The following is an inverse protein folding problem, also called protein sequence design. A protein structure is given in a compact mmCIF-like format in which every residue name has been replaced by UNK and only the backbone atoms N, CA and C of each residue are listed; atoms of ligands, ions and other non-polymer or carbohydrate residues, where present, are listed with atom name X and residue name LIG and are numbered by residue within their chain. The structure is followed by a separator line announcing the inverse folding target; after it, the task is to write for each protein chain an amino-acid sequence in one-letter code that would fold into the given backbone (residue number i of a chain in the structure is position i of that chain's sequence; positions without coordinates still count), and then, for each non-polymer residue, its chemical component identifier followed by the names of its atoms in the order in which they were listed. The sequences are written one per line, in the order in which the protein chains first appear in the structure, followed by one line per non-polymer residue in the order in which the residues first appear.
data_IF_703502277162
#
_entry.id   IF_703502277162
#
_cell.length_a   1.000
_cell.length_b   1.000
_cell.length_c   1.000
_cell.angle_alpha   90.00
_cell.angle_beta   90.00
_cell.angle_gamma   90.00
#
_symmetry.space_group_name_H-M   'P 1'
#
loop_
_entity.id
_entity.type
_entity.pdbx_description
1 polymer ?
#
# COMPACT_ATOMS: atom_id res chain seq x y z
N UNK A 1 22.97 8.27 22.31
CA UNK A 1 23.08 7.45 20.42
C UNK A 1 21.70 6.68 20.34
N UNK A 2 20.86 7.41 19.33
CA UNK A 2 20.07 6.28 19.11
C UNK A 2 19.75 4.95 19.02
N UNK A 3 18.80 4.60 19.39
CA UNK A 3 18.65 2.93 19.37
C UNK A 3 17.57 3.00 18.32
N UNK A 4 17.80 1.92 17.22
CA UNK A 4 16.79 1.18 16.26
C UNK A 4 16.40 -0.33 16.57
N UNK A 5 15.60 -0.32 17.30
CA UNK A 5 14.95 -1.48 17.46
C UNK A 5 14.22 -2.16 16.39
N UNK A 6 14.03 -3.43 16.75
CA UNK A 6 12.97 -4.37 15.98
C UNK A 6 12.09 -4.70 17.04
N UNK A 7 10.83 -4.74 17.06
CA UNK A 7 9.81 -4.64 18.26
C UNK A 7 8.94 -5.75 18.45
N UNK A 8 8.47 -6.26 17.52
CA UNK A 8 7.23 -6.48 17.24
C UNK A 8 7.12 -7.48 15.81
N UNK A 9 6.39 -8.57 15.56
CA UNK A 9 5.90 -8.99 14.08
C UNK A 9 4.86 -8.72 13.76
N UNK A 10 4.25 -8.59 12.50
CA UNK A 10 3.04 -8.73 11.44
C UNK A 10 1.79 -9.04 12.90
N UNK A 11 0.36 -8.43 13.20
CA UNK A 11 -0.56 -8.82 13.94
C UNK A 11 -0.77 -10.49 13.92
N UNK A 12 -0.63 -10.55 12.52
CA UNK A 12 -0.86 -12.18 11.97
C UNK A 12 -0.48 -13.67 12.79
N UNK A 13 1.00 -12.89 13.27
CA UNK A 13 2.19 -13.82 14.12
C UNK A 13 1.55 -13.97 15.53
N UNK A 14 0.94 -13.36 15.86
CA UNK A 14 0.45 -13.49 17.21
C UNK A 14 -1.24 -14.06 17.41
N UNK A 15 -1.66 -14.49 16.10
CA UNK A 15 -3.28 -15.23 16.29
C UNK A 15 -2.64 -16.57 15.89
N UNK A 16 -3.82 -17.34 15.88
CA UNK A 16 -3.83 -18.60 16.15
C UNK A 16 -3.39 -19.24 14.79
N UNK A 17 -2.04 -20.00 14.33
CA UNK A 17 -1.95 -20.59 12.87
C UNK A 17 -3.07 -21.48 12.60
N UNK A 18 -3.54 -21.25 11.33
CA UNK A 18 -4.65 -22.21 10.57
C UNK A 18 -4.29 -21.97 9.57
N UNK A 19 -5.22 -22.69 8.20
CA UNK A 19 -4.95 -22.69 6.72
C UNK A 19 -5.16 -21.22 6.46
N UNK A 20 -5.95 -20.17 7.34
CA UNK A 20 -6.48 -19.25 6.93
C UNK A 20 -5.93 -18.04 7.31
N UNK A 21 -4.58 -18.33 8.00
CA UNK A 21 -3.04 -17.25 8.96
C UNK A 21 -2.36 -17.28 8.27
N UNK A 22 -1.57 -18.38 7.18
CA UNK A 22 -0.27 -18.46 7.01
C UNK A 22 0.52 -18.12 6.00
N UNK A 23 0.36 -16.27 6.15
CA UNK A 23 0.82 -15.40 5.42
C UNK A 23 2.50 -15.14 5.03
N UNK A 24 3.15 -15.99 5.47
CA UNK A 24 3.87 -16.91 5.04
C UNK A 24 3.97 -18.55 4.93
N UNK A 25 4.00 -19.15 3.66
CA UNK A 25 3.66 -20.08 2.80
C UNK A 25 4.51 -21.41 3.92
N UNK A 26 5.18 -20.92 4.55
CA UNK A 26 5.96 -22.79 5.41
C UNK A 26 5.82 -22.09 7.03
N UNK A 27 5.32 -21.10 7.59
CA UNK A 27 5.13 -20.37 9.18
C UNK A 27 4.91 -21.70 9.98
N UNK A 28 4.21 -22.13 9.29
CA UNK A 28 3.94 -23.57 10.35
C UNK A 28 4.53 -24.36 10.81
N UNK A 29 5.59 -24.36 9.80
CA UNK A 29 6.73 -25.46 10.40
C UNK A 29 7.77 -25.21 11.53
N UNK A 30 7.77 -23.70 11.66
CA UNK A 30 9.14 -23.13 12.34
C UNK A 30 8.26 -21.94 13.38
N UNK A 31 7.12 -22.58 13.70
CA UNK A 31 6.35 -22.15 15.22
C UNK A 31 7.02 -21.34 16.26
N UNK A 32 6.85 -20.67 17.01
CA UNK A 32 7.27 -20.19 18.42
C UNK A 32 6.47 -20.36 19.47
N UNK A 33 5.25 -20.39 19.06
CA UNK A 33 3.75 -20.89 19.93
C UNK A 33 3.96 -22.08 20.59
N UNK A 34 4.40 -22.26 20.49
CA UNK A 34 4.71 -23.54 21.60
C UNK A 34 5.81 -23.62 22.61
N UNK A 35 6.33 -22.53 22.64
CA UNK A 35 7.55 -22.45 23.65
C UNK A 35 6.61 -21.94 25.05
N UNK A 36 6.82 -21.95 26.28
CA UNK A 36 6.71 -21.53 27.26
C UNK A 36 7.11 -20.19 27.48
N UNK A 37 6.14 -19.02 28.02
CA UNK A 37 6.30 -17.32 28.17
C UNK A 37 6.64 -16.60 26.95
N UNK A 38 5.94 -17.08 25.76
CA UNK A 38 5.96 -15.96 24.38
C UNK A 38 5.22 -15.22 25.03
N UNK A 39 5.39 -13.79 24.80
CA UNK A 39 4.47 -12.67 24.91
C UNK A 39 3.53 -12.06 23.68
N UNK A 40 2.51 -12.06 23.85
CA UNK A 40 1.55 -11.75 22.85
C UNK A 40 1.79 -10.11 22.17
N UNK A 41 1.23 -9.97 20.87
CA UNK A 41 1.29 -8.62 20.26
C UNK A 41 1.39 -7.24 21.55
N UNK A 42 0.18 -7.44 22.43
CA UNK A 42 0.20 -6.43 23.22
C UNK A 42 0.90 -6.21 24.52
N UNK A 43 1.57 -7.50 25.29
CA UNK A 43 2.58 -7.80 25.90
C UNK A 43 4.51 -7.05 25.48
N UNK A 44 4.46 -7.67 24.40
CA UNK A 44 5.46 -7.26 23.35
C UNK A 44 5.40 -5.57 23.40
N UNK A 45 4.47 -4.75 23.07
CA UNK A 45 4.39 -3.50 22.47
C UNK A 45 4.54 -3.08 24.17
N UNK A 46 4.06 -3.45 25.44
CA UNK A 46 4.12 -2.83 26.75
C UNK A 46 5.37 -3.31 26.92
N UNK A 47 6.22 -3.84 26.48
CA UNK A 47 7.60 -3.93 26.97
C UNK A 47 8.59 -2.78 26.27
N UNK A 48 8.03 -2.83 25.00
CA UNK A 48 9.02 -1.25 23.87
C UNK A 48 8.22 -0.13 25.42
N UNK A 49 7.34 0.28 25.69
CA UNK A 49 6.96 1.46 26.12
C UNK A 49 7.41 1.56 27.70
N UNK A 50 7.34 0.54 28.04
CA UNK A 50 7.85 0.45 29.50
C UNK A 50 9.87 0.84 29.29
N UNK A 51 10.11 0.52 28.08
CA UNK A 51 11.60 1.06 27.98
C UNK A 51 11.61 2.25 27.50
N UNK A 52 10.84 2.83 26.99
CA UNK A 52 10.73 4.23 25.94
C UNK A 52 10.47 4.80 27.40
N UNK A 53 9.67 4.73 28.34
CA UNK A 53 9.36 5.09 29.60
C UNK A 53 10.45 5.59 30.17
N UNK A 54 11.23 4.48 30.72
CA UNK A 54 12.00 4.49 31.33
C UNK A 54 13.42 5.20 31.19
N UNK A 55 13.67 5.74 29.82
CA UNK A 55 14.91 6.37 29.14
C UNK A 55 14.33 7.05 28.41
N UNK A 56 13.66 8.59 28.81
CA UNK A 56 13.64 9.90 28.22
C UNK A 56 14.49 10.38 27.57
N UNK A 57 15.49 10.77 27.62
CA UNK A 57 17.23 10.76 27.12
C UNK A 57 17.51 10.05 26.22
N UNK A 58 16.86 8.74 25.72
CA UNK A 58 17.53 7.50 24.86
C UNK A 58 16.24 8.19 23.92
N UNK A 59 16.53 8.37 22.16
CA UNK A 59 15.69 8.44 21.22
C UNK A 59 16.10 6.78 21.15
N UNK A 60 14.23 6.53 20.45
CA UNK A 60 13.99 5.21 19.88
C UNK A 60 13.33 5.06 18.78
N UNK A 61 13.93 4.56 17.44
CA UNK A 61 13.20 4.40 16.25
C UNK A 61 13.02 2.81 16.21
N UNK A 62 11.68 2.53 16.36
CA UNK A 62 11.20 1.37 16.12
C UNK A 62 10.40 1.07 14.75
N UNK A 63 11.25 -0.22 14.12
CA UNK A 63 10.79 -0.66 12.90
C UNK A 63 9.93 -0.99 12.46
N UNK A 64 9.24 -0.57 11.44
CA UNK A 64 7.83 -1.09 10.85
C UNK A 64 6.81 -0.52 11.01
N UNK A 65 6.59 0.82 11.89
CA UNK A 65 5.67 1.02 12.56
C UNK A 65 5.74 0.50 13.59
N UNK A 66 6.65 0.04 14.30
CA UNK A 66 6.46 -1.07 15.53
C UNK A 66 5.49 -2.18 15.58
N UNK A 67 5.45 -2.23 14.03
CA UNK A 67 4.25 -3.31 13.50
C UNK A 67 2.81 -2.87 14.24
N UNK A 68 2.43 -1.94 14.13
CA UNK A 68 0.80 -1.23 14.16
C UNK A 68 0.08 -0.68 12.94
N UNK A 69 0.67 -1.47 12.32
CA UNK A 69 0.19 -1.63 11.09
C UNK A 69 -1.51 -1.70 10.33
N UNK A 70 -1.63 -2.20 11.30
CA UNK A 70 -3.54 -2.54 11.97
C UNK A 70 -3.92 -2.05 12.84
N UNK A 71 -3.33 -0.96 13.81
CA UNK A 71 -3.89 -0.54 14.65
C UNK A 71 -3.19 0.94 14.83
N UNK A 72 -3.35 1.80 13.86
CA UNK A 72 -2.61 3.25 14.10
C UNK A 72 -3.03 4.28 14.82
N UNK A 73 -4.07 4.11 15.20
CA UNK A 73 -4.70 5.11 16.52
C UNK A 73 -3.93 4.67 18.04
N UNK A 74 -3.86 3.21 18.18
CA UNK A 74 -2.35 2.80 18.76
C UNK A 74 -1.36 3.61 18.74
N UNK A 75 -0.80 3.17 17.27
CA UNK A 75 0.80 3.86 17.10
C UNK A 75 0.60 5.05 17.40
N UNK A 76 -0.57 5.94 17.14
CA UNK A 76 -0.57 7.78 17.37
C UNK A 76 -0.36 7.93 18.62
N UNK A 77 -1.31 7.13 19.73
CA UNK A 77 -1.40 7.47 20.85
C UNK A 77 0.02 7.28 21.36
N UNK A 78 1.08 6.18 21.10
CA UNK A 78 2.34 5.91 21.45
C UNK A 78 3.30 6.98 21.13
N UNK A 79 3.26 7.40 20.05
CA UNK A 79 4.20 8.74 19.57
C UNK A 79 3.85 10.14 20.17
N UNK A 80 2.10 10.29 20.41
CA UNK A 80 2.16 11.52 21.22
C UNK A 80 2.67 11.33 22.92
N UNK A 81 2.31 9.65 23.41
CA UNK A 81 2.82 9.93 24.64
C UNK A 81 4.49 9.66 25.21
N UNK A 82 5.08 9.78 23.79
CA UNK A 82 6.52 9.65 23.98
C UNK A 82 7.05 10.23 22.99
N UNK A 83 7.48 11.30 23.06
CA UNK A 83 8.27 12.15 22.31
C UNK A 83 9.85 11.93 22.13
N UNK A 84 10.08 10.96 22.55
CA UNK A 84 11.76 9.82 22.59
C UNK A 84 11.36 8.72 21.90
N UNK A 85 9.94 8.34 21.18
CA UNK A 85 9.84 7.18 20.15
C UNK A 85 9.54 7.90 18.99
N UNK A 86 10.30 6.94 17.52
CA UNK A 86 9.86 7.20 16.17
C UNK A 86 9.52 6.31 15.75
N UNK A 87 9.12 6.17 14.73
CA UNK A 87 9.16 4.88 13.84
C UNK A 87 9.67 4.82 12.82
N UNK A 88 9.95 3.87 12.38
CA UNK A 88 10.82 3.96 10.64
C UNK A 88 9.57 3.37 9.36
N UNK A 89 9.77 3.51 8.40
CA UNK A 89 8.77 2.83 7.42
C UNK A 89 9.69 1.85 6.64
N UNK A 90 10.35 1.52 6.58
CA UNK A 90 11.68 1.22 5.89
C UNK A 90 11.17 -0.65 5.92
N UNK A 91 11.80 -1.26 5.12
CA UNK A 91 11.71 -3.09 5.19
C UNK A 91 10.16 -3.28 4.58
N UNK A 92 9.81 -2.55 3.28
CA UNK A 92 8.65 -3.18 2.52
C UNK A 92 9.66 -3.51 1.36
N UNK A 93 10.11 -5.20 1.12
CA UNK A 93 10.40 -5.45 -0.13
C UNK A 93 9.45 -5.98 -0.83
N UNK A 94 8.81 -4.89 -1.63
CA UNK A 94 7.37 -5.55 -2.63
C UNK A 94 7.65 -6.62 -3.21
N UNK A 95 7.26 -7.65 -3.02
CA UNK A 95 7.04 -8.90 -3.76
C UNK A 95 5.56 -8.88 -4.17
N UNK A 96 5.07 -8.28 -5.20
CA UNK A 96 3.73 -8.78 -5.61
C UNK A 96 3.44 -10.58 -5.46
N UNK A 97 2.41 -11.07 -4.69
CA UNK A 97 2.01 -12.14 -5.54
C UNK A 97 0.74 -12.24 -5.14
N UNK A 98 0.11 -12.81 -6.48
CA UNK A 98 -1.10 -13.07 -6.48
C UNK A 98 -1.71 -14.42 -6.79
N UNK A 99 -2.48 -14.86 -6.26
CA UNK A 99 -3.33 -15.98 -6.49
C UNK A 99 -4.05 -16.27 -7.13
N UNK A 100 -3.71 -17.37 -8.21
CA UNK A 100 -4.90 -17.73 -9.38
C UNK A 100 -5.19 -18.51 -8.98
N UNK A 101 -6.81 -18.24 -8.61
CA UNK A 101 -8.06 -19.27 -8.08
C UNK A 101 -8.94 -19.71 -9.49
N UNK A 102 -8.65 -21.27 -9.15
CA UNK A 102 -9.51 -22.23 -10.06
C UNK A 102 -10.54 -22.07 -10.76
N UNK A 103 -11.36 -20.96 -11.24
CA UNK A 103 -12.31 -20.35 -12.12
C UNK A 103 -12.79 -19.95 -13.43
N UNK A 104 -11.14 -19.36 -13.81
CA UNK A 104 -11.27 -19.24 -15.18
C UNK A 104 -10.88 -20.57 -16.27
N UNK A 105 -12.06 -20.37 -16.79
CA UNK A 105 -12.29 -21.51 -18.07
C UNK A 105 -10.56 -21.24 -18.83
N UNK A 106 -9.93 -22.74 -18.90
CA UNK A 106 -8.22 -22.49 -19.38
C UNK A 106 -8.70 -22.79 -20.63
N UNK A 107 -8.47 -21.67 -21.66
CA UNK A 107 -8.40 -21.68 -23.02
C UNK A 107 -6.73 -21.30 -23.66
N UNK A 108 -5.86 -21.75 -22.68
CA UNK A 108 -4.21 -21.83 -22.50
C UNK A 108 -3.94 -20.40 -22.34
N UNK A 109 -4.75 -19.10 -21.76
CA UNK A 109 -4.13 -18.49 -21.47
C UNK A 109 -4.77 -17.57 -20.38
N UNK A 110 -3.80 -16.64 -19.23
CA UNK A 110 -4.69 -15.87 -18.54
C UNK A 110 -4.11 -14.95 -18.90
N UNK A 111 -5.42 -14.01 -18.27
CA UNK A 111 -4.88 -12.16 -18.38
C UNK A 111 -4.34 -11.60 -16.74
N UNK A 112 -3.14 -11.07 -16.77
CA UNK A 112 -2.53 -10.73 -15.57
C UNK A 112 -2.77 -9.06 -15.59
N UNK A 113 -3.18 -8.76 -14.54
CA UNK A 113 -3.11 -6.88 -14.45
C UNK A 113 -1.45 -6.77 -13.97
N UNK A 114 -0.60 -5.92 -14.79
CA UNK A 114 0.56 -5.65 -13.77
C UNK A 114 0.61 -5.04 -12.79
N UNK A 115 1.00 -4.72 -12.05
CA UNK A 115 1.56 -3.54 -10.81
C UNK A 115 1.91 -2.15 -11.34
N UNK A 116 1.42 -1.03 -11.38
CA UNK A 116 1.16 0.17 -11.61
C UNK A 116 2.68 0.78 -10.72
N UNK A 117 3.49 0.06 -10.21
CA UNK A 117 4.45 0.68 -9.64
C UNK A 117 6.00 0.42 -10.00
N UNK A 118 5.64 -0.83 -11.22
CA UNK A 118 6.71 -1.31 -12.04
C UNK A 118 7.36 -0.04 -13.00
N UNK A 119 8.40 0.24 -13.05
CA UNK A 119 9.31 0.92 -14.01
C UNK A 119 9.13 0.35 -15.67
N UNK A 120 8.50 1.83 -16.32
CA UNK A 120 8.36 1.26 -17.96
C UNK A 120 9.93 0.99 -18.31
N UNK A 121 10.15 -0.18 -19.17
CA UNK A 121 11.61 -0.25 -19.79
C UNK A 121 12.38 -1.18 -18.27
N UNK A 122 12.33 -1.48 -17.53
CA UNK A 122 12.84 -2.54 -16.76
C UNK A 122 13.18 -3.51 -17.27
N UNK A 123 13.54 -4.86 -16.67
CA UNK A 123 13.34 -5.82 -17.76
C UNK A 123 13.17 -6.67 -16.09
N UNK A 124 12.08 -7.29 -16.86
CA UNK A 124 11.21 -8.76 -15.87
C UNK A 124 10.70 -9.93 -15.83
N UNK A 125 11.15 -10.72 -14.88
CA UNK A 125 10.65 -11.80 -15.19
C UNK A 125 9.24 -12.49 -14.75
N UNK A 126 8.44 -13.25 -14.85
CA UNK A 126 7.57 -14.06 -14.69
C UNK A 126 7.64 -15.22 -13.81
N UNK A 127 7.11 -15.44 -12.74
CA UNK A 127 7.57 -16.91 -12.24
C UNK A 127 6.12 -17.34 -11.85
N UNK A 128 5.80 -18.60 -11.89
CA UNK A 128 4.32 -19.30 -11.55
C UNK A 128 4.65 -20.41 -10.73
N UNK A 129 4.48 -20.81 -10.21
CA UNK A 129 4.50 -22.07 -8.89
C UNK A 129 3.24 -22.48 -8.62
N UNK A 130 3.38 -23.98 -8.54
CA UNK A 130 1.76 -24.53 -7.83
C UNK A 130 2.42 -24.30 -6.14
N UNK A 131 1.24 -23.81 -5.87
CA UNK A 131 1.00 -23.69 -3.85
C UNK A 131 1.00 -24.82 -3.25
N UNK A 132 0.13 -26.02 -4.17
CA UNK A 132 0.65 -27.43 -3.21
C UNK A 132 1.74 -28.37 -3.83
N UNK A 133 2.58 -28.15 -4.95
CA UNK A 133 3.73 -28.54 -5.16
C UNK A 133 5.24 -27.59 -5.64
N UNK A 134 5.68 -27.02 -3.92
CA UNK A 134 7.06 -26.33 -4.54
C UNK A 134 8.05 -26.32 -5.98
N UNK A 135 7.69 -27.79 -6.32
CA UNK A 135 8.91 -28.21 -7.11
C UNK A 135 8.27 -28.16 -9.04
N UNK A 136 6.80 -27.92 -9.21
CA UNK A 136 6.31 -27.36 -9.99
C UNK A 136 6.49 -25.99 -10.14
N UNK A 137 6.98 -25.30 -10.94
CA UNK A 137 7.21 -23.70 -11.34
C UNK A 137 7.60 -23.70 -12.61
N UNK A 138 7.16 -22.86 -13.47
CA UNK A 138 7.81 -22.35 -14.58
C UNK A 138 8.06 -20.94 -14.50
N UNK A 139 9.43 -20.29 -15.68
CA UNK A 139 10.37 -19.24 -15.00
C UNK A 139 9.48 -18.55 -16.65
N UNK A 140 9.43 -17.33 -16.85
CA UNK A 140 9.39 -16.50 -18.31
C UNK A 140 10.90 -17.40 -18.83
N UNK A 141 11.22 -17.80 -20.15
CA UNK A 141 11.81 -18.10 -20.59
C UNK A 141 12.90 -16.94 -21.37
N UNK A 142 12.68 -15.68 -21.36
CA UNK A 142 13.64 -14.51 -21.17
C UNK A 142 13.28 -13.63 -20.69
N UNK A 143 14.05 -12.24 -19.95
CA UNK A 143 13.61 -10.72 -20.03
C UNK A 143 12.17 -10.27 -20.75
N UNK A 144 11.15 -10.01 -20.36
CA UNK A 144 10.28 -9.45 -20.95
C UNK A 144 10.15 -7.79 -20.29
N UNK A 145 10.47 -6.63 -20.78
CA UNK A 145 9.74 -5.78 -20.30
C UNK A 145 8.77 -4.79 -20.78
N UNK A 146 8.38 -3.94 -19.56
CA UNK A 146 7.06 -3.33 -19.96
C UNK A 146 6.98 -1.71 -20.60
N UNK A 147 6.41 -1.92 -21.96
CA UNK A 147 6.26 -0.70 -22.76
C UNK A 147 5.21 -0.26 -22.56
N UNK A 148 4.69 1.27 -22.76
CA UNK A 148 4.11 2.08 -22.62
C UNK A 148 3.23 2.02 -23.88
N UNK A 149 1.95 1.07 -24.36
CA UNK A 149 1.14 0.95 -25.30
C UNK A 149 0.27 2.27 -26.22
N UNK A 150 1.24 3.32 -26.11
CA UNK A 150 0.44 4.58 -26.55
C UNK A 150 0.72 4.51 -28.18
N UNK A 151 -0.40 3.32 -28.78
CA UNK A 151 -0.66 3.18 -30.06
C UNK A 151 -1.04 1.76 -30.35
N UNK A 152 -2.67 1.86 -30.44
CA UNK A 152 -3.75 1.22 -30.97
C UNK A 152 -3.99 -0.24 -31.18
N UNK A 153 -4.89 -1.04 -30.06
CA UNK A 153 -6.18 -1.30 -30.55
C UNK A 153 -7.21 -1.32 -29.25
N UNK A 154 -8.84 -1.24 -29.44
CA UNK A 154 -9.79 -1.13 -28.67
C UNK A 154 -9.73 -2.24 -27.91
N UNK A 155 -9.21 -3.12 -27.30
CA UNK A 155 -10.12 -3.85 -26.23
C UNK A 155 -10.58 -2.87 -24.65
N UNK A 156 -11.78 -2.86 -24.42
CA UNK A 156 -12.52 -2.30 -23.56
C UNK A 156 -12.22 -2.96 -22.31
N UNK A 157 -11.04 -2.68 -21.73
CA UNK A 157 -10.64 -3.36 -20.21
C UNK A 157 -11.62 -2.84 -19.57
N UNK A 158 -12.73 -3.47 -19.11
CA UNK A 158 -14.02 -3.20 -18.26
C UNK A 158 -13.58 -3.21 -16.95
N UNK A 159 -13.47 -1.51 -16.83
CA UNK A 159 -13.69 -1.38 -15.90
C UNK A 159 -14.60 -1.40 -14.35
N UNK A 160 -14.62 -2.31 -13.68
CA UNK A 160 -15.92 -3.06 -12.67
C UNK A 160 -15.57 -1.67 -11.50
N UNK A 161 -14.54 -1.71 -11.35
CA UNK A 161 -14.40 -0.66 -9.38
C UNK A 161 -13.69 0.71 -9.79
N UNK A 162 -14.27 1.36 -8.85
CA UNK A 162 -13.31 2.64 -8.64
C UNK A 162 -12.00 2.36 -7.67
N UNK A 163 -11.27 3.37 -7.99
CA UNK A 163 -9.46 2.73 -7.60
C UNK A 163 -9.07 4.32 -7.48
N UNK A 164 -8.23 4.98 -6.66
CA UNK A 164 -7.88 5.94 -6.42
C UNK A 164 -6.19 5.22 -6.11
N UNK A 165 -5.43 5.51 -6.82
CA UNK A 165 -4.21 5.23 -6.59
C UNK A 165 -3.53 5.92 -5.83
N UNK A 166 -2.10 5.18 -5.32
CA UNK A 166 -0.76 6.00 -4.97
C UNK A 166 -0.31 6.98 -5.77
N UNK A 167 -0.35 8.33 -5.35
CA UNK A 167 0.71 9.33 -6.20
C UNK A 167 2.20 9.17 -6.75
N UNK A 168 2.44 9.11 -7.87
CA UNK A 168 4.05 8.64 -7.99
C UNK A 168 4.31 9.83 -9.12
N UNK A 169 5.76 10.09 -9.06
CA UNK A 169 6.53 9.58 -7.46
C UNK A 169 5.95 9.65 -6.31
N UNK A 170 6.19 9.28 -4.86
CA UNK A 170 6.19 9.99 -3.59
C UNK A 170 7.10 8.74 -2.71
N UNK A 171 7.67 9.35 -1.66
CA UNK A 171 7.93 10.88 -1.92
C UNK A 171 8.15 11.25 -3.62
N UNK A 172 7.90 12.84 -3.70
CA UNK A 172 7.92 13.47 -5.05
C UNK A 172 8.61 15.21 -4.72
N UNK A 173 9.35 15.61 -5.69
CA UNK A 173 9.50 16.93 -5.58
C UNK A 173 9.87 17.77 -6.87
N UNK A 174 9.37 18.76 -7.42
CA UNK A 174 8.15 19.41 -6.79
C UNK A 174 6.65 18.48 -7.77
N UNK A 175 6.84 17.75 -8.51
CA UNK A 175 5.72 16.76 -9.27
C UNK A 175 5.51 15.89 -9.19
N UNK A 176 4.11 15.22 -8.95
CA UNK A 176 3.59 14.15 -8.93
C UNK A 176 2.28 13.88 -10.02
N UNK A 177 2.16 12.62 -10.23
CA UNK A 177 0.75 12.11 -11.30
C UNK A 177 -0.26 11.20 -9.95
N UNK A 178 -0.83 11.50 -10.03
CA UNK A 178 -2.37 11.10 -9.43
C UNK A 178 -2.96 10.37 -9.95
N UNK A 179 -3.05 8.71 -9.97
CA UNK A 179 -4.05 7.95 -11.06
C UNK A 179 -5.19 7.55 -10.38
N UNK A 180 -6.95 7.41 -10.84
CA UNK A 180 -7.53 6.80 -10.26
C UNK A 180 -8.55 5.95 -11.97
N UNK A 181 -9.06 5.35 -11.22
CA UNK A 181 -10.47 4.80 -12.51
C UNK A 181 -11.38 4.83 -11.81
N UNK A 182 -12.25 5.38 -12.88
CA UNK A 182 -14.15 5.35 -12.90
C UNK A 182 -14.44 4.18 -13.88
N UNK A 183 -15.39 2.90 -13.25
CA UNK A 183 -16.12 2.28 -14.05
C UNK A 183 -17.11 2.90 -14.84
N UNK A 184 -17.69 3.84 -14.47
CA UNK A 184 -18.79 4.88 -15.00
C UNK A 184 -18.57 6.24 -15.31
N UNK A 185 -19.28 6.59 -15.93
CA UNK A 185 -19.18 8.39 -15.95
C UNK A 185 -19.95 9.02 -14.52
N UNK A 186 -18.95 10.13 -14.25
CA UNK A 186 -19.02 10.04 -12.84
C UNK A 186 -18.92 11.70 -12.67
N UNK A 187 -19.19 12.72 -11.97
CA UNK A 187 -19.00 13.82 -11.52
C UNK A 187 -17.73 13.72 -10.37
N UNK A 188 -16.41 13.69 -10.81
CA UNK A 188 -15.63 13.89 -9.70
C UNK A 188 -14.95 15.31 -9.04
N UNK A 189 -14.40 15.03 -8.20
CA UNK A 189 -13.77 16.21 -7.45
C UNK A 189 -13.05 15.77 -6.30
N UNK A 190 -11.32 16.19 -6.99
CA UNK A 190 -10.20 15.44 -6.33
C UNK A 190 -9.51 17.21 -5.92
N UNK A 191 -9.77 16.56 -4.37
CA UNK A 191 -8.89 17.69 -3.90
C UNK A 191 -7.67 17.54 -2.73
N UNK A 192 -7.11 18.39 -2.48
CA UNK A 192 -5.69 18.47 -1.63
C UNK A 192 -5.82 19.31 -0.27
N UNK A 193 -5.48 18.45 0.78
CA UNK A 193 -5.37 18.92 2.02
C UNK A 193 -4.26 19.16 2.82
N UNK A 194 -4.27 19.82 3.63
CA UNK A 194 -2.69 19.86 4.72
C UNK A 194 -3.15 18.77 5.63
N UNK A 195 -2.19 18.45 6.90
CA UNK A 195 -2.41 18.00 8.27
C UNK A 195 -3.25 18.23 8.51
N UNK A 196 -3.97 19.49 8.62
CA UNK A 196 -4.70 19.98 9.61
C UNK A 196 -6.60 19.97 9.08
N UNK A 197 -6.39 19.69 7.80
CA UNK A 197 -7.69 19.18 6.99
C UNK A 197 -7.82 20.56 5.88
N UNK A 198 -7.18 21.72 6.07
CA UNK A 198 -7.23 22.48 5.21
C UNK A 198 -7.43 22.18 3.75
N UNK A 199 -7.83 22.59 2.80
CA UNK A 199 -8.27 22.51 1.51
C UNK A 199 -7.15 23.70 0.69
N UNK A 200 -6.41 22.62 0.47
CA UNK A 200 -4.76 23.77 -0.42
C UNK A 200 -5.03 23.63 -1.72
N UNK A 201 -5.74 23.04 -2.48
CA UNK A 201 -5.57 23.07 -3.86
C UNK A 201 -7.21 21.86 -4.48
N UNK A 202 -8.04 22.50 -5.53
CA UNK A 202 -8.94 21.49 -6.31
C UNK A 202 -8.07 21.23 -7.60
N UNK A 203 -8.06 20.21 -8.05
CA UNK A 203 -7.15 19.08 -9.04
C UNK A 203 -8.41 18.78 -10.08
N UNK A 204 -9.57 18.65 -9.38
CA UNK A 204 -10.53 18.23 -10.66
C UNK A 204 -11.73 18.39 -9.97
N UNK A 205 -12.72 18.92 -10.44
CA UNK A 205 -13.95 19.87 -10.30
C UNK A 205 -14.74 19.40 -11.67
N UNK A 206 -15.04 18.59 -11.76
CA UNK A 206 -15.90 18.25 -13.21
C UNK A 206 -16.42 17.22 -13.56
N UNK A 207 -17.29 16.79 -14.80
CA UNK A 207 -17.70 15.04 -14.99
C UNK A 207 -16.43 15.00 -15.81
N UNK A 208 -16.43 13.62 -15.34
CA UNK A 208 -15.41 12.22 -16.03
C UNK A 208 -16.14 11.62 -16.64
N UNK A 209 -15.59 10.75 -17.87
CA UNK A 209 -15.90 9.70 -18.58
C UNK A 209 -15.19 8.30 -17.69
N UNK A 210 -16.49 7.26 -17.86
CA UNK A 210 -15.78 5.63 -17.73
C UNK A 210 -14.16 6.02 -18.06
N UNK A 211 -12.81 5.23 -17.34
CA UNK A 211 -11.79 4.91 -17.67
C UNK A 211 -10.72 5.49 -16.45
N UNK A 212 -9.74 5.50 -17.02
CA UNK A 212 -8.62 5.63 -16.19
C UNK A 212 -7.87 7.26 -16.43
N UNK A 213 -7.80 7.70 -15.07
CA UNK A 213 -7.40 9.53 -15.23
C UNK A 213 -6.16 9.29 -15.00
N UNK A 214 -5.38 10.18 -15.41
CA UNK A 214 -4.11 10.64 -14.59
C UNK A 214 -4.23 11.89 -14.59
N UNK A 215 -3.98 13.05 -13.43
CA UNK A 215 -3.80 14.29 -13.14
C UNK A 215 -2.33 14.69 -12.72
N UNK A 216 -1.98 15.25 -13.38
CA UNK A 216 -0.11 15.88 -12.86
C UNK A 216 -0.77 16.71 -11.86
N UNK A 217 0.32 16.86 -10.90
CA UNK A 217 -0.22 18.03 -9.80
C UNK A 217 1.52 18.69 -9.44
N UNK A 218 1.59 19.90 -9.29
CA UNK A 218 2.57 20.66 -9.21
C UNK A 218 2.86 21.31 -8.17
N UNK A 219 3.52 21.27 -6.94
CA UNK A 219 2.96 21.39 -5.35
C UNK A 219 4.53 22.12 -5.42
N UNK A 220 5.49 22.95 -6.25
CA UNK A 220 6.17 23.81 -5.99
C UNK A 220 6.26 25.11 -5.40
N UNK A 221 4.74 25.64 -5.21
CA UNK A 221 4.36 26.36 -4.12
C UNK A 221 4.03 26.01 -2.46
N UNK A 222 4.00 24.79 -2.58
CA UNK A 222 4.07 24.02 -0.92
C UNK A 222 5.24 24.22 -0.02
N UNK A 223 5.36 23.68 1.08
CA UNK A 223 6.14 23.28 1.53
C UNK A 223 6.88 21.83 1.48
N UNK A 224 7.69 21.53 1.69
CA UNK A 224 8.18 19.75 2.34
C UNK A 224 7.45 19.65 3.76
N UNK A 225 6.42 18.39 3.49
CA UNK A 225 6.08 17.85 4.58
C UNK A 225 4.68 16.62 4.27
N UNK A 226 3.91 16.16 4.67
CA UNK A 226 2.86 15.56 4.49
C UNK A 226 1.58 16.54 4.29
N UNK A 227 0.54 15.79 3.05
CA UNK A 227 -0.03 15.96 2.64
C UNK A 227 -1.67 14.68 2.35
N UNK A 228 -2.73 15.55 2.01
CA UNK A 228 -3.70 13.99 1.41
C UNK A 228 -4.02 14.71 0.36
N UNK A 229 -4.77 13.66 -0.49
CA UNK A 229 -5.61 13.85 -2.12
C UNK A 229 -6.96 13.21 -1.49
N UNK A 230 -7.85 13.42 -1.85
CA UNK A 230 -9.39 13.36 -1.23
C UNK A 230 -10.32 12.81 -3.10
N UNK A 231 -10.40 11.79 -3.24
CA UNK A 231 -11.44 11.59 -4.13
C UNK A 231 -12.87 11.63 -3.89
N UNK A 232 -13.46 12.44 -4.55
CA UNK A 232 -15.36 11.92 -4.24
C UNK A 232 -15.87 11.83 -5.97
N UNK A 233 -16.32 10.74 -6.16
CA UNK A 233 -16.82 10.17 -7.20
C UNK A 233 -18.40 10.12 -7.35
N UNK A 234 -19.44 10.82 -8.07
CA UNK A 234 -20.90 10.41 -7.95
C UNK A 234 -20.98 9.74 -9.08
N UNK A 235 -21.33 9.03 -9.48
CA UNK A 235 -21.89 8.15 -10.93
C UNK A 235 -23.14 9.12 -11.22
N UNK A 236 -23.04 9.12 -12.73
CA UNK A 236 -24.30 10.09 -13.03
C UNK A 236 -25.39 8.78 -13.14
N UNK A 237 -25.35 7.64 -13.08
CA UNK A 237 -26.58 6.67 -12.20
C UNK A 237 -26.53 6.62 -11.06
N UNK A 238 -27.63 7.29 -10.77
CA UNK A 238 -27.55 6.88 -9.30
C UNK A 238 -28.12 5.98 -8.32
N UNK A 239 -28.58 4.82 -8.81
CA UNK A 239 -28.48 3.88 -8.91
C UNK A 239 -27.08 2.92 -8.09
N UNK A 240 -26.13 3.38 -8.21
CA UNK A 240 -24.61 2.98 -7.97
C UNK A 240 -23.75 3.95 -6.80
N UNK A 241 -23.42 3.27 -6.28
CA UNK A 241 -22.59 3.89 -4.92
C UNK A 241 -21.85 5.46 -5.37
N UNK A 242 -21.81 6.49 -4.41
CA UNK A 242 -20.69 7.25 -4.74
C UNK A 242 -19.49 6.55 -3.73
N UNK A 243 -18.28 7.15 -4.49
CA UNK A 243 -17.05 6.60 -4.26
C UNK A 243 -16.80 7.78 -3.43
N UNK A 244 -15.70 7.51 -2.39
CA UNK A 244 -14.97 8.24 -1.52
C UNK A 244 -13.63 7.67 -0.89
N UNK A 245 -12.49 7.99 -1.93
CA UNK A 245 -11.16 7.68 -0.88
C UNK A 245 -9.88 8.94 -0.79
N UNK A 246 -9.16 8.40 0.36
CA UNK A 246 -8.39 9.28 0.59
C UNK A 246 -6.97 8.70 0.43
N UNK A 247 -6.19 9.16 0.22
CA UNK A 247 -4.60 8.69 -0.07
C UNK A 247 -3.53 9.89 0.69
N UNK A 248 -2.32 9.43 1.18
CA UNK A 248 -1.29 10.46 1.47
C UNK A 248 -0.26 10.49 0.88
N UNK A 249 0.19 11.72 0.80
CA UNK A 249 1.55 11.71 -0.45
C UNK A 249 2.78 12.44 0.29
N UNK A 250 3.82 12.55 0.30
CA UNK A 250 4.89 13.24 0.91
C UNK A 250 5.64 14.01 0.13
N UNK A 251 5.62 15.80 -0.06
CA UNK A 251 6.25 16.43 -0.47
C UNK A 251 7.74 16.43 0.06
N UNK A 252 9.04 16.52 -0.98
CA UNK A 252 10.26 16.44 0.14
C UNK A 252 11.37 18.04 -1.23
N UNK A 253 11.24 19.14 -0.84
CA UNK A 253 12.67 20.06 -1.22
C UNK A 253 13.45 19.97 -1.05
#
# INVERSE_FOLDING_TARGET
MPINIHVSEPQWFYEKMDSTNDGLMNAYTWRLDNQENILNLNEVLKTLENAVKRHPNTLFIACHLANQNTDLDKLGRLLDQYPNLYTDISARNDSFLLNIEDSTLSIGSYSWTIPFSLEVDSTYKIYIRSLENNQLYDLSDGQFSIIDSTTSISEETILTEYLLYQNYPNPFNPETTIKFALPFDCYVKLFIYDVLGNLISTLVEEEKQTGVHLIKFDASNLSSGIYFYKINAVSKDLSKPEFVDIKKFILLK
#
